data_IF_640202156828
#
_entry.id   IF_640202156828
#
_cell.length_a   1.000
_cell.length_b   1.000
_cell.length_c   1.000
_cell.angle_alpha   90.00
_cell.angle_beta   90.00
_cell.angle_gamma   90.00
#
_symmetry.space_group_name_H-M   'P 1'
#
loop_
_entity.id
_entity.type
_entity.pdbx_description
1 polymer ?
#
# COMPACT_ATOMS: atom_id res chain seq x y z
N UNK A 1 8.59 -30.64 14.71
CA UNK A 1 8.97 -31.20 16.29
C UNK A 1 7.47 -32.30 15.87
N UNK A 2 7.68 -33.71 16.21
CA UNK A 2 6.30 -34.45 16.21
C UNK A 2 6.66 -34.46 17.58
N UNK A 3 4.91 -34.46 18.39
CA UNK A 3 4.28 -34.16 19.68
C UNK A 3 3.22 -35.03 19.49
N UNK A 4 3.14 -35.28 21.05
CA UNK A 4 1.39 -36.20 21.07
C UNK A 4 0.83 -34.96 22.03
N UNK A 5 -0.04 -34.59 21.90
CA UNK A 5 -1.14 -33.65 22.42
C UNK A 5 -2.80 -33.98 22.50
N UNK A 6 -3.64 -33.93 23.54
CA UNK A 6 -5.04 -34.36 23.63
C UNK A 6 -5.69 -33.21 23.02
N UNK A 7 -6.54 -33.76 22.35
CA UNK A 7 -7.40 -32.88 21.24
C UNK A 7 -9.00 -33.66 21.15
N UNK A 8 -9.42 -32.48 21.60
CA UNK A 8 -11.25 -32.47 21.69
C UNK A 8 -11.45 -33.18 20.01
N UNK A 9 -12.07 -34.32 20.25
CA UNK A 9 -12.82 -35.38 18.92
C UNK A 9 -13.59 -34.30 17.89
N UNK A 10 -14.53 -33.30 18.53
CA UNK A 10 -15.41 -32.66 18.04
C UNK A 10 -14.66 -31.48 17.58
N UNK A 11 -13.90 -30.82 18.09
CA UNK A 11 -12.86 -29.61 17.70
C UNK A 11 -12.64 -30.11 15.98
N UNK A 12 -12.28 -31.08 16.38
CA UNK A 12 -10.92 -31.87 14.87
C UNK A 12 -11.56 -32.29 13.77
N UNK A 13 -13.56 -33.29 14.39
CA UNK A 13 -13.63 -33.54 13.41
C UNK A 13 -14.56 -32.31 12.58
N UNK A 14 -14.82 -30.89 13.08
CA UNK A 14 -15.26 -30.16 13.02
C UNK A 14 -14.39 -29.29 11.85
N UNK A 15 -12.96 -28.95 12.06
CA UNK A 15 -12.16 -28.43 11.08
C UNK A 15 -11.76 -29.60 10.54
N UNK A 16 -12.21 -30.96 10.04
CA UNK A 16 -11.50 -31.54 9.51
C UNK A 16 -12.86 -31.39 8.20
N UNK A 17 -14.08 -31.43 8.40
CA UNK A 17 -15.36 -31.26 7.48
C UNK A 17 -15.45 -30.12 7.10
N UNK A 18 -15.10 -29.02 7.58
CA UNK A 18 -15.09 -27.65 7.02
C UNK A 18 -13.65 -27.08 6.42
N UNK A 19 -12.66 -27.59 6.55
CA UNK A 19 -11.46 -26.83 6.31
C UNK A 19 -11.27 -27.64 5.23
N UNK A 20 -10.24 -27.79 3.95
CA UNK A 20 -9.42 -28.29 3.02
C UNK A 20 -8.41 -29.12 3.48
N UNK A 21 -8.11 -29.72 4.34
CA UNK A 21 -7.20 -30.85 5.16
C UNK A 21 -7.32 -31.94 4.90
N UNK A 22 -6.28 -33.02 4.40
CA UNK A 22 -5.79 -34.17 3.65
C UNK A 22 -5.62 -34.91 5.32
N UNK A 23 -4.89 -34.07 6.32
CA UNK A 23 -4.84 -34.86 7.24
C UNK A 23 -5.17 -33.79 8.58
N UNK A 24 -4.84 -34.87 9.83
CA UNK A 24 -4.89 -34.18 11.12
C UNK A 24 -3.69 -33.57 11.70
N UNK A 25 -2.36 -33.41 11.18
CA UNK A 25 -1.34 -33.00 11.34
C UNK A 25 -1.49 -31.58 10.69
N UNK A 26 -1.60 -31.39 9.10
CA UNK A 26 -2.14 -30.66 8.49
C UNK A 26 -2.91 -29.04 8.92
N UNK A 27 -4.21 -29.91 9.32
CA UNK A 27 -4.86 -29.27 10.22
C UNK A 27 -4.58 -27.79 11.36
N UNK A 28 -4.06 -28.43 12.24
CA UNK A 28 -2.97 -27.97 13.27
C UNK A 28 -2.24 -27.43 13.14
N UNK A 29 -0.77 -27.48 11.86
CA UNK A 29 -0.54 -26.42 11.13
C UNK A 29 -0.69 -25.16 10.73
N UNK A 30 -1.60 -25.49 9.89
CA UNK A 30 -2.93 -24.62 9.47
C UNK A 30 -3.19 -23.24 10.50
N UNK A 31 -3.90 -24.17 11.58
CA UNK A 31 -4.06 -23.25 12.98
C UNK A 31 -3.67 -22.28 13.53
N UNK A 32 -2.16 -23.39 13.81
CA UNK A 32 -1.21 -22.80 14.45
C UNK A 32 -0.31 -20.98 13.34
N UNK A 33 -0.22 -21.51 12.38
CA UNK A 33 0.36 -20.22 11.64
C UNK A 33 -0.97 -19.66 11.24
N UNK A 34 -1.96 -19.25 11.56
CA UNK A 34 -3.18 -18.45 11.58
C UNK A 34 -3.48 -17.98 13.31
N UNK A 35 -2.67 -18.15 13.73
CA UNK A 35 -2.76 -17.78 15.01
C UNK A 35 -1.33 -16.51 15.70
N UNK A 36 -0.48 -17.40 14.66
CA UNK A 36 0.89 -16.41 14.78
C UNK A 36 0.42 -15.06 13.94
N UNK A 37 -0.49 -15.18 12.37
CA UNK A 37 -0.43 -14.19 12.36
C UNK A 37 -1.38 -13.30 12.68
N UNK A 38 -2.40 -13.88 13.51
CA UNK A 38 -3.73 -13.12 14.01
C UNK A 38 -2.50 -12.16 15.42
N UNK A 39 -1.13 -12.73 15.99
CA UNK A 39 -0.66 -12.35 17.11
C UNK A 39 0.25 -10.97 16.33
N UNK A 40 0.60 -10.88 14.64
CA UNK A 40 1.36 -9.84 14.48
C UNK A 40 0.60 -8.71 13.85
N UNK A 41 -0.87 -8.84 13.78
CA UNK A 41 -1.56 -7.67 13.52
C UNK A 41 -2.60 -7.36 14.98
N UNK A 42 -2.17 -8.24 15.74
CA UNK A 42 -3.01 -7.24 17.56
C UNK A 42 -2.22 -6.39 17.97
N UNK A 43 -0.94 -5.50 17.48
CA UNK A 43 -0.14 -4.64 18.19
C UNK A 43 -0.98 -3.49 17.02
N UNK A 44 -1.01 -3.88 15.51
CA UNK A 44 -1.54 -2.53 14.95
C UNK A 44 -3.07 -2.65 15.16
N UNK A 45 -3.95 -3.51 15.77
CA UNK A 45 -4.53 -3.57 15.90
C UNK A 45 -5.02 -2.77 17.72
N UNK A 46 -4.09 -2.86 18.56
CA UNK A 46 -4.00 -2.03 19.21
C UNK A 46 -3.79 -0.38 18.97
N UNK A 47 -2.81 0.20 18.23
CA UNK A 47 -3.18 1.34 17.94
C UNK A 47 -3.98 1.71 17.47
N UNK A 48 -5.46 1.22 16.64
CA UNK A 48 -6.45 1.55 16.30
C UNK A 48 -7.22 2.74 17.37
N UNK A 49 -7.39 3.93 16.83
CA UNK A 49 -8.11 4.94 18.12
C UNK A 49 -7.29 5.85 18.77
N UNK A 50 -5.57 5.18 18.89
CA UNK A 50 -4.69 6.10 19.65
C UNK A 50 -3.92 6.65 18.81
N UNK A 51 -3.77 6.20 17.41
CA UNK A 51 -3.17 7.13 15.93
C UNK A 51 -3.71 8.48 15.92
N UNK A 52 -3.14 9.50 16.36
CA UNK A 52 -3.72 10.57 15.65
C UNK A 52 -3.24 11.00 14.51
N UNK A 53 -3.96 11.16 13.36
CA UNK A 53 -4.00 11.42 11.72
C UNK A 53 -3.64 12.91 11.72
N UNK A 54 -2.33 12.74 11.20
CA UNK A 54 -2.50 14.60 10.57
C UNK A 54 -2.76 14.80 9.18
N UNK A 55 -4.01 15.38 9.01
CA UNK A 55 -4.35 15.76 7.82
C UNK A 55 -3.66 17.06 7.10
N UNK A 56 -2.89 17.41 7.40
CA UNK A 56 -2.30 18.59 7.11
C UNK A 56 -1.13 18.29 5.46
N UNK A 57 -0.99 19.18 4.83
CA UNK A 57 -0.25 19.36 3.56
C UNK A 57 1.31 19.53 3.71
N UNK A 58 1.46 20.09 4.92
CA UNK A 58 2.87 20.46 5.34
C UNK A 58 3.80 19.20 5.35
N UNK A 59 3.38 17.85 5.44
CA UNK A 59 4.43 16.48 6.03
C UNK A 59 4.76 16.46 4.03
N UNK A 60 3.38 16.42 3.11
CA UNK A 60 3.30 16.06 1.93
C UNK A 60 4.48 17.16 0.80
N UNK A 61 4.37 18.27 1.65
CA UNK A 61 5.33 19.14 1.16
C UNK A 61 6.86 19.37 1.20
N UNK A 62 6.81 18.88 2.65
CA UNK A 62 8.39 18.88 3.00
C UNK A 62 9.02 17.64 2.12
N UNK A 63 8.08 15.92 1.82
CA UNK A 63 8.86 14.84 1.49
C UNK A 63 9.00 15.67 -0.39
N UNK A 64 8.56 16.02 -0.51
CA UNK A 64 8.49 16.93 -2.34
C UNK A 64 10.11 17.37 -2.25
N UNK A 65 10.31 18.10 -1.48
CA UNK A 65 10.95 19.21 -1.29
C UNK A 65 12.91 18.10 -1.01
N UNK A 66 12.72 17.20 -0.16
CA UNK A 66 13.62 16.45 -0.23
C UNK A 66 13.96 15.44 -1.11
N UNK A 67 12.80 14.85 -1.97
CA UNK A 67 12.98 14.09 -3.44
C UNK A 67 13.30 15.10 -4.23
N UNK A 68 13.06 16.39 -4.58
CA UNK A 68 13.63 17.28 -5.67
C UNK A 68 15.20 17.42 -5.40
N UNK A 69 15.26 17.56 -3.79
CA UNK A 69 17.16 17.98 -3.22
C UNK A 69 17.56 16.45 -3.79
N UNK A 70 17.35 15.28 -3.38
CA UNK A 70 18.09 14.46 -3.95
C UNK A 70 18.47 14.25 -5.82
N UNK A 71 17.09 14.11 -6.39
CA UNK A 71 17.16 14.71 -7.57
C UNK A 71 18.10 15.63 -8.11
N UNK A 72 17.91 16.87 -7.80
CA UNK A 72 18.63 17.70 -8.15
C UNK A 72 20.43 17.37 -7.84
N UNK A 73 20.89 16.68 -6.73
CA UNK A 73 22.16 15.93 -6.37
C UNK A 73 22.34 15.30 -7.37
N UNK A 74 21.69 14.40 -7.88
CA UNK A 74 21.95 13.16 -8.64
C UNK A 74 22.07 13.19 -9.77
N UNK A 75 21.21 14.25 -10.41
CA UNK A 75 21.21 15.07 -11.59
C UNK A 75 22.99 16.20 -11.92
N UNK A 76 23.09 16.64 -10.58
CA UNK A 76 24.67 17.03 -10.92
C UNK A 76 25.25 16.28 -10.74
N UNK A 77 25.54 15.55 -10.05
CA UNK A 77 26.39 14.41 -9.93
C UNK A 77 26.36 13.61 -11.11
N UNK A 78 25.53 13.54 -12.09
CA UNK A 78 25.59 12.66 -12.94
C UNK A 78 26.04 13.64 -14.72
N UNK A 79 25.86 15.09 -14.22
CA UNK A 79 26.26 15.77 -14.86
C UNK A 79 28.02 16.30 -14.53
N UNK A 80 28.59 16.40 -13.30
CA UNK A 80 29.91 16.35 -13.57
C UNK A 80 30.55 15.03 -13.51
N UNK A 81 30.00 13.80 -13.69
CA UNK A 81 30.41 12.11 -14.09
C UNK A 81 30.84 12.57 -15.33
N UNK A 82 29.62 13.05 -16.28
CA UNK A 82 29.68 13.28 -18.11
C UNK A 82 30.86 14.36 -18.35
N UNK A 83 30.50 15.48 -17.56
CA UNK A 83 32.13 16.53 -17.70
C UNK A 83 33.29 16.02 -17.63
N UNK A 84 33.33 14.79 -16.70
CA UNK A 84 34.61 14.67 -16.40
C UNK A 84 35.13 13.62 -17.46
N UNK A 85 33.66 12.91 -18.09
CA UNK A 85 34.15 11.70 -19.28
C UNK A 85 34.41 12.97 -20.50
N UNK A 86 34.23 14.11 -20.65
CA UNK A 86 34.18 14.80 -21.61
C UNK A 86 35.19 16.03 -21.66
N UNK A 87 36.30 15.86 -21.49
CA UNK A 87 37.68 16.86 -21.24
C UNK A 87 38.24 16.21 -22.43
N UNK A 88 38.79 17.59 -23.43
CA UNK A 88 38.33 17.87 -25.10
C UNK A 88 39.21 16.59 -25.98
N UNK A 89 38.48 15.84 -26.64
CA UNK A 89 39.01 15.76 -28.37
C UNK A 89 38.16 16.80 -29.07
N UNK A 90 38.59 17.62 -29.98
CA UNK A 90 38.31 18.41 -30.72
C UNK A 90 37.89 17.83 -31.69
N UNK A 91 36.82 18.27 -32.60
CA UNK A 91 36.45 17.70 -34.03
C UNK A 91 35.32 16.81 -34.08
N UNK A 92 34.45 17.10 -34.41
CA UNK A 92 34.14 16.61 -35.75
C UNK A 92 32.38 17.29 -35.89
N UNK A 93 32.22 18.08 -36.92
CA UNK A 93 30.92 18.51 -37.63
C UNK A 93 29.81 17.71 -37.88
N UNK A 94 28.34 17.53 -37.00
CA UNK A 94 27.28 16.91 -37.38
C UNK A 94 26.38 17.52 -37.27
N UNK A 95 25.52 17.95 -38.40
CA UNK A 95 24.21 19.01 -38.69
C UNK A 95 23.33 18.53 -37.78
N UNK A 96 22.97 19.08 -37.07
CA UNK A 96 21.79 19.32 -35.74
C UNK A 96 20.75 19.65 -36.55
N UNK A 97 19.76 19.08 -37.24
CA UNK A 97 18.60 19.59 -37.89
C UNK A 97 17.27 20.03 -36.95
N UNK A 98 17.05 21.33 -36.79
CA UNK A 98 16.29 22.07 -36.28
C UNK A 98 14.99 21.78 -36.18
N UNK A 99 14.32 20.81 -35.30
CA UNK A 99 12.86 20.31 -35.15
C UNK A 99 12.21 21.56 -34.52
N UNK A 100 11.71 22.42 -35.06
CA UNK A 100 11.31 23.56 -34.13
C UNK A 100 9.77 22.76 -32.77
N UNK A 101 9.73 22.83 -31.87
CA UNK A 101 8.62 22.93 -30.67
C UNK A 101 7.72 23.23 -31.18
N UNK A 102 6.90 22.96 -31.95
CA UNK A 102 4.96 23.52 -32.12
C UNK A 102 4.34 23.13 -31.17
N UNK A 103 3.99 23.44 -30.59
CA UNK A 103 2.18 23.60 -29.58
C UNK A 103 2.80 23.35 -28.29
N UNK A 104 2.91 24.92 -27.23
CA UNK A 104 2.69 24.85 -25.86
C UNK A 104 1.16 24.17 -25.81
N UNK A 105 1.26 23.20 -24.97
CA UNK A 105 -0.29 22.30 -23.85
C UNK A 105 -0.29 23.41 -22.94
N UNK A 106 -1.60 24.51 -23.05
CA UNK A 106 -2.09 24.74 -21.71
C UNK A 106 -2.79 23.91 -21.07
N UNK A 107 -2.40 23.67 -20.16
CA UNK A 107 -3.30 22.61 -18.79
C UNK A 107 -5.14 23.35 -18.92
N UNK A 108 -5.96 23.55 -19.22
CA UNK A 108 -7.35 24.10 -19.07
C UNK A 108 -8.10 23.08 -18.02
N UNK A 109 -7.69 23.97 -17.04
CA UNK A 109 -8.06 23.15 -15.25
C UNK A 109 -9.36 23.60 -15.67
N UNK A 110 -10.14 22.41 -15.40
CA UNK A 110 -12.10 22.99 -15.13
C UNK A 110 -12.04 23.31 -13.96
N UNK A 111 -12.83 24.19 -13.84
CA UNK A 111 -13.34 24.84 -12.71
C UNK A 111 -14.18 23.59 -11.38
N UNK A 112 -14.04 24.25 -10.37
CA UNK A 112 -14.68 23.78 -9.24
C UNK A 112 -15.73 22.90 -9.99
N UNK A 113 -16.23 22.22 -9.23
CA UNK A 113 -17.34 21.32 -9.78
C UNK A 113 -18.03 21.12 -7.99
N UNK A 114 -19.09 22.68 -7.90
CA UNK A 114 -19.65 22.48 -6.87
C UNK A 114 -20.98 20.83 -6.41
N UNK A 115 -19.97 20.61 -4.85
CA UNK A 115 -21.06 19.31 -4.83
C UNK A 115 -22.33 19.37 -4.75
N UNK A 116 -23.16 18.67 -5.24
CA UNK A 116 -24.27 18.07 -4.48
C UNK A 116 -24.57 17.65 -2.90
N UNK A 117 -25.73 18.15 -2.67
CA UNK A 117 -25.58 17.74 -0.88
C UNK A 117 -25.59 16.28 -0.65
N UNK A 118 -25.38 16.11 0.43
CA UNK A 118 -25.47 13.97 0.41
C UNK A 118 -27.22 13.86 1.01
N UNK A 119 -27.96 13.27 -0.28
CA UNK A 119 -29.07 12.59 0.40
C UNK A 119 -28.55 11.34 1.03
N UNK A 120 -28.88 11.43 2.39
CA UNK A 120 -29.29 10.71 3.71
C UNK A 120 -29.34 9.19 3.06
N UNK A 121 -28.98 8.38 4.19
CA UNK A 121 -29.21 6.84 4.44
C UNK A 121 -28.44 5.80 4.04
N UNK A 122 -27.43 5.89 4.84
CA UNK A 122 -26.66 4.12 4.50
C UNK A 122 -27.09 3.41 5.58
N UNK A 123 -28.15 2.41 5.07
CA UNK A 123 -28.82 1.28 5.83
C UNK A 123 -28.32 0.24 6.94
N UNK A 124 -27.89 0.63 8.05
CA UNK A 124 -27.03 -0.17 9.41
C UNK A 124 -27.54 -1.73 8.81
N UNK A 125 -26.37 -2.54 8.43
CA UNK A 125 -25.80 -3.96 8.33
C UNK A 125 -25.48 -4.33 9.20
N UNK A 126 -26.16 -4.38 10.83
CA UNK A 126 -26.04 -5.41 12.22
C UNK A 126 -26.82 -5.00 12.75
N UNK A 127 -27.87 -5.66 13.13
CA UNK A 127 -28.42 -6.37 14.10
C UNK A 127 -29.15 -8.31 13.67
N UNK A 128 -28.53 -9.21 13.66
CA UNK A 128 -29.46 -10.19 13.60
C UNK A 128 -29.49 -10.98 14.84
N UNK A 129 -30.40 -10.59 15.76
CA UNK A 129 -30.51 -11.01 17.11
C UNK A 129 -32.06 -12.00 16.54
N UNK A 130 -31.98 -13.22 17.19
CA UNK A 130 -32.43 -14.30 18.16
C UNK A 130 -33.80 -13.55 18.70
N UNK A 131 -34.81 -14.68 18.50
CA UNK A 131 -35.73 -15.15 19.05
C UNK A 131 -36.82 -15.43 18.36
N UNK A 132 -37.10 -16.63 19.51
CA UNK A 132 -38.55 -17.18 19.80
C UNK A 132 -39.43 -17.77 18.34
N UNK A 133 -39.23 -19.40 18.09
CA UNK A 133 -40.21 -20.08 17.87
C UNK A 133 -40.95 -20.86 19.31
N UNK A 134 -42.02 -20.51 19.56
CA UNK A 134 -42.69 -20.96 20.68
C UNK A 134 -44.29 -21.13 19.42
#
# INVERSE_FOLDING_TARGET
MRTNIDIDDKLMDYVMATGEFKTKREAVEAGLKLIRRRHAYAAIRAARGTLHWDDSDEAWARSRADDQAQAMTQAATLTQVHVAMVAPQAKEQAELTVCEPVAAYTVSSPAVATLPEPATGIPNRGAAALESKA
#
